data_IF_028298456170
#
_entry.id   IF_028298456170
#
_cell.length_a   1.000
_cell.length_b   1.000
_cell.length_c   1.000
_cell.angle_alpha   90.00
_cell.angle_beta   90.00
_cell.angle_gamma   90.00
#
_symmetry.space_group_name_H-M   'P 1'
#
loop_
_entity.id
_entity.type
_entity.pdbx_description
1 polymer ?
#
# COMPACT_ATOMS: atom_id res chain seq x y z
N UNK A 1 -20.73 30.72 -6.60
CA UNK A 1 -19.44 30.97 -6.25
C UNK A 1 -19.18 29.10 -5.79
N UNK A 2 -18.09 28.63 -6.73
CA UNK A 2 -17.24 27.36 -5.94
C UNK A 2 -16.70 27.75 -5.32
N UNK A 3 -16.77 26.75 -3.89
CA UNK A 3 -15.82 26.81 -2.56
C UNK A 3 -14.71 26.15 -2.76
N UNK A 4 -13.84 27.23 -3.22
CA UNK A 4 -12.27 26.61 -3.38
C UNK A 4 -11.79 26.91 -1.85
N UNK A 5 -12.09 25.56 -1.47
CA UNK A 5 -11.62 25.00 -0.08
C UNK A 5 -10.03 24.46 -0.12
N UNK A 6 -9.71 25.53 0.27
CA UNK A 6 -7.97 25.97 0.54
C UNK A 6 -7.88 24.25 0.60
N UNK A 7 -7.23 23.66 0.06
CA UNK A 7 -6.36 22.34 -0.09
C UNK A 7 -5.34 22.73 0.76
N UNK A 8 -4.87 22.44 2.30
CA UNK A 8 -4.01 22.86 3.21
C UNK A 8 -3.21 21.46 2.64
N UNK A 9 -1.83 22.26 2.04
CA UNK A 9 -0.84 20.73 1.47
C UNK A 9 -0.71 19.98 2.77
N UNK A 10 -1.22 18.79 2.25
CA UNK A 10 -0.55 17.68 3.25
C UNK A 10 0.35 17.40 3.38
N UNK A 11 1.25 17.45 5.03
CA UNK A 11 2.40 16.77 5.20
C UNK A 11 3.24 16.10 5.09
N UNK A 12 4.62 16.22 4.68
CA UNK A 12 5.19 14.66 4.14
C UNK A 12 5.49 14.28 4.85
N UNK A 13 5.25 12.29 4.67
CA UNK A 13 4.78 11.60 5.19
C UNK A 13 6.49 10.98 5.26
N UNK A 14 7.72 11.24 4.77
CA UNK A 14 8.57 11.12 4.96
C UNK A 14 9.78 11.91 4.66
N UNK A 15 10.98 11.26 4.95
CA UNK A 15 12.27 12.57 4.27
C UNK A 15 12.90 12.81 3.25
N UNK A 16 11.91 11.15 1.99
CA UNK A 16 12.32 11.52 0.73
C UNK A 16 11.35 12.21 -0.16
N UNK A 17 9.92 12.46 0.32
CA UNK A 17 8.65 13.15 0.36
C UNK A 17 9.25 14.70 0.69
N UNK A 18 9.72 14.95 1.51
CA UNK A 18 10.18 16.00 2.16
C UNK A 18 10.99 17.20 1.27
N UNK A 19 11.88 16.16 0.54
CA UNK A 19 13.66 16.43 -0.22
C UNK A 19 12.65 16.49 -1.58
N UNK A 20 11.19 15.93 -2.46
CA UNK A 20 10.78 15.95 -3.60
C UNK A 20 9.96 17.27 -3.20
N UNK A 21 9.21 17.24 -2.25
CA UNK A 21 8.47 18.50 -2.19
C UNK A 21 9.10 19.98 -2.89
N UNK A 22 10.74 19.66 -1.63
CA UNK A 22 11.46 20.87 -1.89
C UNK A 22 12.59 21.37 -2.95
N UNK A 23 12.76 20.06 -3.49
CA UNK A 23 13.57 20.26 -4.45
C UNK A 23 12.47 20.31 -6.20
N UNK A 24 11.50 19.93 -5.88
CA UNK A 24 10.88 19.72 -7.46
C UNK A 24 9.56 20.64 -7.24
N UNK A 25 9.43 21.61 -8.29
CA UNK A 25 8.21 22.57 -8.47
C UNK A 25 6.90 22.15 -7.99
N UNK A 26 6.47 22.23 -6.97
CA UNK A 26 4.85 22.01 -6.13
C UNK A 26 3.66 21.42 -7.62
N UNK A 27 3.55 21.64 -8.59
CA UNK A 27 2.81 21.31 -9.65
C UNK A 27 3.80 20.50 -10.60
N UNK A 28 5.07 20.12 -10.55
CA UNK A 28 5.39 19.10 -10.91
C UNK A 28 5.47 17.67 -10.07
N UNK A 29 5.16 17.78 -8.69
CA UNK A 29 4.97 16.69 -7.86
C UNK A 29 3.46 16.57 -7.77
N UNK A 30 2.73 17.45 -7.77
CA UNK A 30 1.24 16.66 -8.38
C UNK A 30 1.07 16.20 -9.11
N UNK A 31 1.82 16.21 -10.00
CA UNK A 31 2.01 15.31 -11.93
C UNK A 31 2.50 13.89 -11.01
N UNK A 32 3.41 14.12 -10.67
CA UNK A 32 3.92 12.81 -10.80
C UNK A 32 3.36 11.86 -9.69
N UNK A 33 2.77 12.48 -8.48
CA UNK A 33 1.65 11.76 -7.41
C UNK A 33 0.26 11.28 -8.51
N UNK A 34 -0.02 12.16 -9.22
CA UNK A 34 -1.48 11.77 -10.19
C UNK A 34 -1.10 10.54 -11.25
N UNK A 35 0.45 10.47 -11.64
CA UNK A 35 0.95 9.63 -12.39
C UNK A 35 1.21 8.49 -11.83
N UNK A 36 1.66 8.43 -10.72
CA UNK A 36 1.80 7.48 -9.29
C UNK A 36 0.46 6.67 -9.51
N UNK A 37 -0.44 7.52 -8.57
CA UNK A 37 -1.48 6.75 -8.52
C UNK A 37 -2.49 6.32 -10.11
N UNK A 38 -2.08 6.52 -10.82
CA UNK A 38 -2.47 6.26 -12.26
C UNK A 38 -2.07 4.87 -12.61
N UNK A 39 -0.84 4.56 -12.28
CA UNK A 39 -0.17 3.13 -12.17
C UNK A 39 -0.21 2.38 -11.71
N UNK A 40 -0.57 3.02 -10.01
CA UNK A 40 -0.92 1.61 -8.92
C UNK A 40 -2.51 1.11 -9.51
N UNK A 41 -3.44 1.84 -10.28
CA UNK A 41 -4.24 1.63 -10.59
C UNK A 41 -4.35 0.34 -11.76
N UNK A 42 -3.76 0.98 -12.51
CA UNK A 42 -3.57 0.18 -14.37
C UNK A 42 -2.94 -1.40 -13.18
N UNK A 43 -1.40 -1.33 -12.66
CA UNK A 43 -0.82 -2.62 -11.73
C UNK A 43 -1.88 -3.53 -11.11
N UNK A 44 -3.42 -2.67 -9.97
CA UNK A 44 -3.80 -3.50 -10.07
C UNK A 44 -4.85 -3.99 -10.78
N UNK A 45 -5.15 -3.43 -12.16
CA UNK A 45 -6.20 -4.38 -12.79
C UNK A 45 -5.37 -5.21 -13.64
N UNK A 46 -3.70 -5.02 -14.01
CA UNK A 46 -3.31 -6.09 -14.59
C UNK A 46 -2.93 -7.34 -13.31
N UNK A 47 -2.96 -6.96 -12.30
CA UNK A 47 -2.66 -7.99 -11.36
C UNK A 47 -4.00 -8.82 -11.25
N UNK A 48 -5.16 -8.39 -11.56
CA UNK A 48 -6.38 -9.28 -10.71
C UNK A 48 -7.16 -10.51 -12.32
N UNK A 49 -6.38 -10.01 -13.57
CA UNK A 49 -6.18 -11.05 -14.42
C UNK A 49 -6.00 -12.35 -14.11
N UNK A 50 -4.21 -12.49 -13.66
CA UNK A 50 -3.52 -13.30 -13.13
C UNK A 50 -4.05 -13.65 -11.58
N UNK A 51 -4.65 -13.05 -10.30
CA UNK A 51 -4.97 -13.51 -9.18
C UNK A 51 -5.88 -14.37 -9.25
N UNK A 52 -6.84 -13.93 -10.35
CA UNK A 52 -8.30 -15.12 -10.51
C UNK A 52 -7.69 -16.71 -10.15
N UNK A 53 -6.38 -16.90 -10.63
CA UNK A 53 -5.87 -17.87 -11.24
C UNK A 53 -5.09 -18.60 -9.72
N UNK A 54 -4.22 -17.57 -9.31
CA UNK A 54 -3.45 -17.86 -8.45
C UNK A 54 -3.94 -18.01 -6.79
N UNK A 55 -4.90 -18.20 -7.13
CA UNK A 55 -5.87 -18.16 -5.33
C UNK A 55 -6.78 -19.08 -5.40
N UNK A 56 -6.80 -19.02 -4.13
CA UNK A 56 -8.12 -20.44 -4.53
C UNK A 56 -9.38 -19.90 -3.59
N UNK A 57 -8.95 -18.61 -2.64
CA UNK A 57 -10.06 -18.09 -2.27
C UNK A 57 -9.99 -16.31 -2.14
N UNK A 58 -10.81 -15.57 -1.83
CA UNK A 58 -10.54 -14.19 -2.13
C UNK A 58 -11.38 -13.87 -0.65
N UNK A 59 -10.97 -12.30 -0.56
CA UNK A 59 -11.91 -11.72 0.72
C UNK A 59 -12.72 -11.29 -0.47
N UNK A 60 -14.30 -10.43 -0.16
CA UNK A 60 -15.13 -9.54 -0.50
C UNK A 60 -14.46 -8.22 -1.05
N UNK A 61 -13.86 -7.83 -0.69
CA UNK A 61 -13.21 -6.18 -1.11
C UNK A 61 -12.10 -6.66 -2.26
N UNK A 62 -11.58 -7.69 -2.38
CA UNK A 62 -10.60 -8.19 -3.50
C UNK A 62 -11.08 -8.56 -4.31
N UNK A 63 -12.15 -9.05 -4.53
CA UNK A 63 -13.16 -10.09 -5.83
C UNK A 63 -14.66 -9.95 -5.60
N UNK A 64 -14.99 -8.40 -6.04
CA UNK A 64 -16.53 -8.55 -6.37
C UNK A 64 -16.89 -8.54 -8.22
N UNK A 65 -18.42 -8.35 -8.12
CA UNK A 65 -18.28 -8.55 -9.75
C UNK A 65 -17.84 -6.89 -10.47
N UNK A 66 -17.79 -5.78 -9.82
CA UNK A 66 -17.09 -4.92 -10.41
C UNK A 66 -15.54 -4.96 -10.61
N UNK A 67 -14.84 -5.52 -10.02
CA UNK A 67 -13.56 -6.04 -10.17
C UNK A 67 -13.12 -7.04 -11.24
N UNK A 68 -14.06 -7.95 -11.46
CA UNK A 68 -14.41 -8.80 -12.41
C UNK A 68 -14.41 -8.05 -13.49
N UNK A 69 -15.75 -7.56 -13.46
CA UNK A 69 -16.03 -6.63 -14.74
C UNK A 69 -14.20 -5.97 -15.17
N UNK A 70 -13.52 -4.98 -14.68
CA UNK A 70 -12.71 -4.36 -14.39
C UNK A 70 -11.31 -5.01 -14.78
N UNK A 71 -11.18 -6.50 -14.77
CA UNK A 71 -10.19 -7.54 -15.05
C UNK A 71 -10.60 -7.90 -17.05
N UNK A 72 -11.95 -8.32 -16.88
CA UNK A 72 -12.46 -8.49 -18.34
C UNK A 72 -12.19 -7.27 -19.36
N UNK A 73 -12.42 -6.20 -18.71
CA UNK A 73 -12.57 -5.17 -19.71
C UNK A 73 -10.58 -4.43 -19.66
N UNK A 74 -10.07 -4.80 -18.91
CA UNK A 74 -8.84 -5.03 -19.03
C UNK A 74 -8.04 -6.20 -20.27
N UNK A 75 -8.68 -7.02 -19.77
CA UNK A 75 -7.97 -8.00 -20.94
C UNK A 75 -8.63 -7.66 -22.48
N UNK A 76 -9.84 -7.32 -21.92
CA UNK A 76 -10.43 -6.88 -23.47
C UNK A 76 -9.52 -6.13 -24.51
N UNK A 77 -9.26 -4.69 -23.73
CA UNK A 77 -8.55 -3.43 -24.03
C UNK A 77 -7.25 -4.42 -24.54
N UNK A 78 -6.28 -4.72 -23.71
CA UNK A 78 -5.27 -5.27 -23.89
C UNK A 78 -5.23 -6.19 -25.82
N UNK A 79 -5.93 -6.96 -25.39
CA UNK A 79 -6.37 -8.02 -26.95
C UNK A 79 -6.87 -6.60 -27.88
N UNK A 80 -7.60 -5.87 -27.51
CA UNK A 80 -7.94 -5.46 -28.95
C UNK A 80 -6.74 -4.41 -29.03
N UNK A 81 -5.39 -4.14 -28.96
CA UNK A 81 -4.11 -3.68 -29.22
C UNK A 81 -3.63 -4.97 -30.23
N UNK A 82 -3.95 -6.15 -29.46
CA UNK A 82 -3.13 -7.43 -30.31
C UNK A 82 -3.90 -7.45 -31.89
N UNK A 83 -5.26 -7.09 -31.67
CA UNK A 83 -5.70 -7.39 -33.22
C UNK A 83 -5.50 -6.12 -34.11
N UNK A 84 -5.79 -5.27 -33.24
CA UNK A 84 -5.03 -3.81 -34.10
C UNK A 84 -3.98 -3.87 -35.01
N UNK A 85 -2.52 -4.78 -34.42
CA UNK A 85 -1.95 -5.43 -35.12
C UNK A 85 -1.98 -6.15 -36.06
N UNK A 86 -2.74 -7.11 -35.71
CA UNK A 86 -3.08 -7.77 -37.00
C UNK A 86 -4.13 -6.80 -38.40
N UNK A 87 -4.96 -6.12 -37.91
CA UNK A 87 -5.46 -5.45 -38.77
C UNK A 87 -4.52 -4.35 -39.88
N UNK A 88 -3.28 -4.27 -38.98
CA UNK A 88 -2.11 -3.42 -39.77
C UNK A 88 -1.07 -3.86 -40.25
N UNK A 89 -1.46 -5.40 -40.28
CA UNK A 89 -0.54 -6.63 -41.63
C UNK A 89 -0.42 -6.07 -42.75
N UNK A 90 -1.25 -5.17 -43.49
CA UNK A 90 -1.48 -4.81 -44.51
C UNK A 90 -0.06 -4.14 -44.83
N UNK A 91 0.91 -3.47 -44.02
CA UNK A 91 2.19 -3.24 -43.75
C UNK A 91 3.18 -3.95 -43.50
N UNK A 92 3.79 -4.01 -44.81
CA UNK A 92 5.04 -5.18 -44.89
C UNK A 92 5.90 -5.15 -43.69
N UNK A 93 6.04 -5.97 -43.56
CA UNK A 93 7.23 -6.25 -41.60
C UNK A 93 5.85 -6.95 -40.93
N UNK A 94 4.53 -6.94 -40.61
CA UNK A 94 4.29 -7.01 -39.70
C UNK A 94 3.55 -8.38 -39.61
N UNK A 95 3.69 -9.38 -39.45
CA UNK A 95 3.09 -10.59 -39.74
C UNK A 95 1.60 -10.83 -38.62
N UNK A 96 0.85 -11.30 -39.14
CA UNK A 96 -0.15 -11.08 -38.36
C UNK A 96 -0.29 -12.19 -37.85
N UNK A 97 -0.90 -12.40 -36.58
CA UNK A 97 -1.35 -13.13 -35.31
C UNK A 97 -2.09 -14.54 -35.22
N UNK A 98 -2.25 -14.86 -36.21
CA UNK A 98 -3.24 -15.59 -36.42
C UNK A 98 -3.87 -16.72 -35.17
N UNK A 99 -2.49 -17.44 -35.08
CA UNK A 99 -2.37 -18.43 -34.10
C UNK A 99 -2.72 -17.94 -32.61
N UNK A 100 -2.53 -16.81 -32.19
CA UNK A 100 -3.11 -15.83 -30.67
C UNK A 100 -4.46 -15.68 -30.52
N UNK A 101 -5.07 -15.96 -31.40
CA UNK A 101 -6.69 -15.96 -31.02
C UNK A 101 -7.69 -16.49 -30.64
N UNK A 102 -6.68 -18.14 -30.30
CA UNK A 102 -7.57 -19.12 -30.30
C UNK A 102 -6.97 -19.26 -28.51
N UNK A 103 -5.91 -18.97 -28.29
CA UNK A 103 -5.25 -18.94 -26.91
C UNK A 103 -6.22 -18.03 -26.16
N UNK A 104 -6.12 -16.27 -26.88
CA UNK A 104 -6.88 -15.37 -26.04
C UNK A 104 -7.76 -15.95 -26.01
N UNK A 105 -8.77 -16.57 -26.32
CA UNK A 105 -10.54 -16.65 -26.70
C UNK A 105 -10.73 -17.91 -25.31
N UNK A 106 -9.44 -19.02 -25.04
CA UNK A 106 -9.76 -19.65 -24.16
C UNK A 106 -9.27 -19.37 -22.99
N UNK A 107 -8.45 -17.74 -22.76
CA UNK A 107 -8.21 -17.24 -21.48
C UNK A 107 -9.03 -16.43 -21.11
N UNK A 108 -9.93 -15.91 -21.85
CA UNK A 108 -11.10 -15.01 -21.33
C UNK A 108 -12.09 -15.69 -21.08
N UNK A 109 -12.18 -16.97 -21.53
CA UNK A 109 -13.53 -17.82 -20.76
C UNK A 109 -13.29 -18.34 -19.69
N UNK A 110 -11.79 -18.79 -19.59
CA UNK A 110 -11.26 -19.48 -17.93
C UNK A 110 -11.66 -18.56 -17.20
N UNK A 111 -10.88 -17.30 -17.27
CA UNK A 111 -10.85 -15.89 -16.46
C UNK A 111 -12.71 -16.11 -16.33
N UNK A 112 -13.43 -16.01 -17.20
CA UNK A 112 -14.59 -15.37 -16.67
C UNK A 112 -15.37 -16.60 -15.98
N UNK A 113 -15.20 -17.83 -16.03
CA UNK A 113 -15.41 -19.41 -15.59
C UNK A 113 -15.58 -19.23 -13.93
N UNK A 114 -13.77 -19.27 -13.86
CA UNK A 114 -13.31 -19.30 -12.36
C UNK A 114 -13.66 -17.96 -11.71
N UNK A 115 -13.92 -16.78 -12.40
CA UNK A 115 -14.27 -15.68 -11.59
C UNK A 115 -15.69 -15.69 -11.10
N UNK A 116 -16.37 -16.13 -11.84
CA UNK A 116 -17.95 -16.76 -11.56
C UNK A 116 -18.33 -17.61 -10.53
N UNK A 117 -17.11 -18.66 -10.50
CA UNK A 117 -16.91 -19.46 -9.55
C UNK A 117 -16.48 -19.07 -8.20
N UNK A 118 -15.32 -17.96 -8.53
CA UNK A 118 -15.18 -17.33 -7.22
C UNK A 118 -15.87 -16.11 -6.60
N UNK A 119 -17.33 -15.70 -6.79
CA UNK A 119 -18.20 -14.95 -6.57
C UNK A 119 -19.12 -15.76 -5.64
N UNK A 120 -19.53 -16.74 -6.46
CA UNK A 120 -20.33 -17.76 -6.31
C UNK A 120 -20.33 -18.73 -4.84
N UNK A 121 -18.80 -18.39 -4.58
CA UNK A 121 -18.66 -19.43 -3.29
C UNK A 121 -18.20 -17.66 -2.54
N UNK A 122 -18.23 -16.70 -2.61
CA UNK A 122 -18.11 -15.53 -1.88
C UNK A 122 -19.56 -15.72 -1.20
N UNK A 123 -20.12 -15.47 -2.25
CA UNK A 123 -21.45 -15.25 -1.89
C UNK A 123 -22.08 -16.23 -0.85
N UNK A 124 -21.94 -17.73 -1.56
CA UNK A 124 -22.55 -18.83 -0.41
C UNK A 124 -21.71 -18.53 0.94
N UNK A 125 -20.48 -18.72 0.99
CA UNK A 125 -20.05 -18.47 2.33
C UNK A 125 -20.53 -16.89 2.78
N UNK A 126 -21.01 -15.98 2.52
CA UNK A 126 -21.72 -14.92 3.18
C UNK A 126 -22.68 -15.45 3.52
N UNK A 127 -23.84 -16.11 2.85
CA UNK A 127 -24.97 -16.87 3.40
C UNK A 127 -24.67 -17.88 4.75
N UNK A 128 -23.36 -18.28 5.00
CA UNK A 128 -23.29 -19.18 5.89
C UNK A 128 -22.90 -18.16 7.12
N UNK A 129 -22.42 -17.24 7.12
CA UNK A 129 -21.82 -16.41 7.84
C UNK A 129 -20.78 -16.91 8.65
N UNK A 130 -19.72 -17.48 7.91
CA UNK A 130 -18.69 -17.60 8.18
C UNK A 130 -17.60 -16.58 8.47
N UNK A 131 -16.68 -16.34 9.05
CA UNK A 131 -16.34 -15.68 9.53
C UNK A 131 -15.28 -15.12 8.96
N UNK A 132 -14.56 -14.10 7.67
CA UNK A 132 -13.71 -14.26 6.35
C UNK A 132 -13.46 -12.21 6.84
N UNK A 133 -12.24 -12.41 6.57
CA UNK A 133 -12.25 -10.41 6.58
C UNK A 133 -11.96 -10.14 5.22
N UNK A 134 -12.75 -9.13 5.14
CA UNK A 134 -13.13 -8.39 3.89
C UNK A 134 -11.81 -8.17 3.11
N UNK A 135 -10.88 -7.97 4.22
CA UNK A 135 -9.75 -7.51 3.17
C UNK A 135 -8.45 -8.14 2.84
N UNK A 136 -8.83 -10.01 3.20
CA UNK A 136 -8.25 -10.61 3.00
C UNK A 136 -7.54 -10.86 1.51
N UNK A 137 -6.63 -10.78 1.36
CA UNK A 137 -5.89 -10.99 -0.47
C UNK A 137 -6.06 -12.53 -0.61
N UNK A 138 -6.43 -13.18 -0.22
CA UNK A 138 -6.68 -14.47 -0.81
C UNK A 138 -5.89 -15.80 -0.59
N UNK A 139 -6.22 -16.83 -0.39
CA UNK A 139 -5.33 -17.58 0.41
C UNK A 139 -5.13 -18.40 -1.13
N UNK A 140 -3.28 -18.57 -1.58
CA UNK A 140 -2.74 -19.28 -2.46
C UNK A 140 -3.33 -20.92 -2.74
N UNK A 141 -2.58 -20.98 -3.87
CA UNK A 141 -2.94 -22.24 -4.15
C UNK A 141 -1.51 -23.01 -3.42
N UNK A 142 -0.62 -22.24 -3.40
CA UNK A 142 0.58 -22.40 -2.83
C UNK A 142 0.68 -22.18 -1.23
N UNK A 143 -0.36 -22.56 -0.35
CA UNK A 143 -0.48 -22.48 0.48
C UNK A 143 0.11 -23.68 1.80
N UNK A 144 0.49 -25.00 0.93
CA UNK A 144 0.84 -26.07 1.58
C UNK A 144 2.27 -25.84 1.50
N UNK A 145 3.02 -24.34 0.84
CA UNK A 145 4.77 -23.99 0.94
C UNK A 145 4.87 -23.87 2.60
N UNK A 146 3.93 -22.89 2.93
CA UNK A 146 3.92 -22.44 4.31
C UNK A 146 4.19 -23.76 5.64
N UNK A 147 3.40 -24.98 4.79
CA UNK A 147 3.87 -26.52 6.18
C UNK A 147 5.25 -26.85 5.67
N UNK A 148 6.07 -26.17 5.03
CA UNK A 148 7.43 -27.00 4.42
C UNK A 148 8.47 -26.83 5.43
N UNK A 149 9.09 -27.34 5.88
CA UNK A 149 10.06 -27.28 7.35
C UNK A 149 11.29 -26.10 6.91
N UNK A 150 11.89 -25.78 7.43
CA UNK A 150 12.96 -24.61 7.39
C UNK A 150 13.91 -25.63 7.08
N UNK A 151 14.80 -25.03 5.85
CA UNK A 151 15.95 -25.40 5.19
C UNK A 151 17.11 -24.33 5.09
N UNK A 152 18.03 -24.52 5.28
CA UNK A 152 19.25 -24.02 5.63
C UNK A 152 20.55 -23.79 4.64
N UNK A 153 20.46 -22.82 3.81
CA UNK A 153 21.27 -22.14 2.34
C UNK A 153 22.30 -21.33 3.26
N UNK A 154 23.65 -22.27 2.90
CA UNK A 154 24.97 -21.14 3.74
C UNK A 154 24.90 -20.67 5.03
N UNK A 155 24.28 -21.55 5.98
CA UNK A 155 24.39 -20.74 7.38
C UNK A 155 22.96 -20.08 7.70
N UNK A 156 22.04 -19.59 6.59
CA UNK A 156 21.04 -18.86 6.71
C UNK A 156 19.91 -20.17 6.88
N UNK A 157 19.61 -19.90 7.77
CA UNK A 157 17.48 -20.74 8.35
C UNK A 157 16.91 -20.05 7.26
N UNK A 158 16.29 -20.45 6.35
CA UNK A 158 15.20 -19.46 5.31
C UNK A 158 14.22 -20.68 5.69
N UNK A 159 12.83 -19.59 5.93
CA UNK A 159 11.11 -20.35 6.31
C UNK A 159 10.57 -19.77 5.50
N UNK A 160 9.58 -20.11 4.61
CA UNK A 160 8.60 -19.93 4.02
C UNK A 160 7.46 -19.11 4.98
N UNK A 161 7.57 -18.18 4.84
CA UNK A 161 6.69 -17.12 5.56
C UNK A 161 5.35 -16.54 4.30
N UNK A 162 4.10 -16.49 4.51
CA UNK A 162 3.53 -15.51 4.00
C UNK A 162 3.79 -14.29 3.46
N UNK A 163 4.31 -13.72 3.94
CA UNK A 163 5.10 -12.90 3.10
C UNK A 163 5.97 -12.86 2.32
N UNK A 164 6.87 -13.93 2.16
CA UNK A 164 7.44 -14.58 1.05
C UNK A 164 6.65 -15.23 -0.08
N UNK A 165 5.71 -15.85 0.52
CA UNK A 165 4.53 -16.72 -0.70
C UNK A 165 4.41 -15.44 -0.86
N UNK A 166 3.93 -14.99 -0.90
CA UNK A 166 2.88 -14.33 -1.64
C UNK A 166 3.62 -12.61 -2.46
N UNK A 167 4.51 -11.98 -1.84
CA UNK A 167 5.48 -10.97 -2.37
C UNK A 167 6.35 -11.48 -3.37
N UNK A 168 6.88 -12.76 -3.47
CA UNK A 168 7.97 -13.02 -3.73
C UNK A 168 7.70 -14.37 -4.90
N UNK A 169 7.43 -15.47 -4.24
CA UNK A 169 7.04 -16.83 -4.16
C UNK A 169 6.13 -17.19 -5.56
N UNK A 170 4.80 -17.03 -5.22
CA UNK A 170 3.94 -17.02 -5.98
C UNK A 170 3.72 -15.78 -7.30
N UNK A 171 4.43 -14.74 -7.09
CA UNK A 171 4.26 -14.08 -8.43
C UNK A 171 5.22 -14.51 -9.99
N UNK A 172 6.84 -14.80 -8.99
CA UNK A 172 7.81 -15.35 -9.83
C UNK A 172 7.60 -16.70 -10.24
N UNK A 173 6.62 -17.46 -9.19
CA UNK A 173 6.41 -19.27 -9.97
C UNK A 173 5.51 -19.04 -11.09
N UNK A 174 4.45 -18.18 -11.32
CA UNK A 174 3.38 -17.73 -12.33
C UNK A 174 4.29 -17.19 -13.20
N UNK A 175 5.21 -16.18 -13.55
CA UNK A 175 5.88 -15.71 -14.25
C UNK A 175 7.00 -17.05 -14.71
N UNK A 176 7.34 -17.99 -13.98
CA UNK A 176 8.21 -18.79 -14.64
C UNK A 176 6.98 -20.14 -15.56
N UNK A 177 6.01 -20.34 -15.18
CA UNK A 177 5.26 -21.29 -15.67
C UNK A 177 4.60 -20.60 -16.91
N UNK A 178 4.56 -19.31 -16.94
CA UNK A 178 3.65 -18.52 -18.03
C UNK A 178 4.97 -18.61 -19.39
N UNK A 179 6.45 -18.09 -18.61
CA UNK A 179 7.93 -18.34 -19.37
C UNK A 179 7.91 -19.69 -20.30
N UNK A 180 7.79 -20.46 -19.67
CA UNK A 180 8.23 -22.03 -20.34
C UNK A 180 6.69 -22.47 -20.70
N UNK A 181 5.73 -22.71 -20.58
CA UNK A 181 4.21 -23.17 -21.13
C UNK A 181 3.92 -22.44 -22.30
N UNK A 182 3.77 -21.23 -22.61
CA UNK A 182 2.83 -20.78 -23.79
C UNK A 182 4.35 -20.42 -24.70
N UNK A 183 3.60 -20.67 -25.71
CA UNK A 183 4.17 -19.96 -27.11
C UNK A 183 4.33 -18.61 -27.33
N UNK A 184 5.45 -18.27 -27.80
CA UNK A 184 5.64 -16.87 -27.69
C UNK A 184 4.48 -16.09 -28.64
N UNK A 185 3.74 -15.33 -27.93
CA UNK A 185 2.36 -14.69 -28.25
C UNK A 185 2.54 -13.13 -27.39
N UNK A 186 1.51 -12.75 -27.75
CA UNK A 186 1.16 -11.63 -27.10
C UNK A 186 0.48 -11.52 -26.02
N UNK A 187 -0.27 -13.17 -25.64
CA UNK A 187 -0.79 -13.02 -24.92
C UNK A 187 0.15 -13.48 -23.62
N UNK A 188 0.80 -14.27 -24.03
CA UNK A 188 1.84 -14.68 -22.99
C UNK A 188 2.41 -13.30 -22.60
N UNK A 189 3.14 -12.75 -23.40
CA UNK A 189 3.81 -11.42 -22.93
C UNK A 189 3.03 -10.39 -22.27
N UNK A 190 1.57 -10.01 -22.52
CA UNK A 190 0.70 -9.45 -21.37
C UNK A 190 0.47 -10.22 -20.02
N UNK A 191 0.52 -12.03 -19.80
CA UNK A 191 0.54 -12.66 -18.86
C UNK A 191 1.80 -12.19 -18.07
N UNK A 192 3.16 -12.22 -18.51
CA UNK A 192 4.07 -12.11 -18.09
C UNK A 192 4.41 -10.62 -17.10
N UNK A 193 3.82 -9.68 -18.11
CA UNK A 193 3.65 -8.05 -17.30
C UNK A 193 2.52 -8.76 -16.78
N UNK A 194 1.42 -8.70 -16.04
CA UNK A 194 0.43 -8.70 -15.63
C UNK A 194 0.88 -10.08 -14.28
N UNK A 195 1.54 -10.95 -14.24
CA UNK A 195 2.40 -11.55 -13.18
C UNK A 195 3.22 -10.35 -12.74
N UNK A 196 4.42 -10.02 -13.50
CA UNK A 196 5.34 -8.76 -12.22
C UNK A 196 3.98 -7.69 -11.91
N UNK A 197 3.46 -6.95 -12.01
CA UNK A 197 1.87 -6.13 -11.70
C UNK A 197 1.57 -7.04 -10.87
N UNK A 198 1.15 -8.38 -10.65
CA UNK A 198 0.72 -9.13 -9.50
C UNK A 198 1.96 -8.49 -8.11
N UNK A 199 3.21 -8.94 -8.24
CA UNK A 199 4.50 -8.97 -7.70
C UNK A 199 4.58 -7.61 -6.95
N UNK A 200 4.03 -6.27 -7.76
CA UNK A 200 4.67 -4.93 -7.19
C UNK A 200 3.07 -4.90 -6.73
N UNK A 201 1.88 -5.25 -7.06
CA UNK A 201 0.57 -5.00 -6.58
C UNK A 201 0.81 -5.70 -4.79
N UNK A 202 1.05 -6.75 -5.11
CA UNK A 202 1.47 -7.66 -3.64
C UNK A 202 1.97 -6.82 -2.79
N UNK A 203 3.04 -6.55 -2.99
CA UNK A 203 4.64 -5.96 -2.09
C UNK A 203 3.50 -3.91 -1.48
N UNK A 204 3.09 -3.94 -2.58
CA UNK A 204 2.27 -2.25 -2.37
C UNK A 204 1.42 -2.64 -1.16
N UNK A 205 0.22 -3.61 -1.21
CA UNK A 205 -0.11 -3.90 -0.47
C UNK A 205 0.00 -4.79 0.60
N UNK A 206 1.06 -5.04 0.96
CA UNK A 206 1.92 -5.58 1.95
C UNK A 206 2.38 -4.40 2.71
N UNK A 207 2.91 -3.52 2.44
CA UNK A 207 3.42 -2.49 3.06
C UNK A 207 2.09 -1.69 3.37
N UNK A 208 1.38 -1.16 2.73
CA UNK A 208 0.10 -0.37 3.25
C UNK A 208 -0.43 -1.22 4.77
N UNK A 209 -0.68 -2.42 4.45
CA UNK A 209 -0.94 -3.37 5.87
C UNK A 209 -0.23 -3.02 6.97
N UNK A 210 1.46 -3.46 6.64
CA UNK A 210 2.15 -2.72 7.36
C UNK A 210 2.27 -1.18 8.15
N UNK A 211 1.70 -0.37 7.20
CA UNK A 211 1.77 0.76 7.97
C UNK A 211 0.54 0.86 8.93
N UNK A 212 -0.26 0.21 8.21
CA UNK A 212 -1.67 0.67 9.05
C UNK A 212 -2.02 -0.34 10.47
N UNK A 213 -0.64 -1.47 10.62
CA UNK A 213 -0.68 -1.62 11.66
C UNK A 213 0.50 -1.22 12.88
N UNK A 214 1.33 -0.65 12.59
CA UNK A 214 2.03 0.14 12.65
C UNK A 214 1.66 1.38 13.45
N UNK A 215 1.01 1.82 12.81
CA UNK A 215 -0.10 3.17 13.00
C UNK A 215 -0.60 2.59 14.18
N UNK A 216 -1.14 1.41 14.19
CA UNK A 216 -2.08 0.75 15.15
C UNK A 216 -1.10 1.00 16.48
N UNK A 217 0.24 0.13 16.54
CA UNK A 217 0.35 -0.11 17.57
C UNK A 217 1.48 0.99 18.08
N UNK A 218 1.81 1.97 17.41
CA UNK A 218 1.74 3.85 17.64
C UNK A 218 0.83 3.84 18.62
N UNK A 219 -0.07 4.15 17.92
CA UNK A 219 -1.61 4.78 18.96
C UNK A 219 -1.88 4.09 20.49
N UNK A 220 -1.26 2.87 19.75
CA UNK A 220 -1.35 2.08 21.51
C UNK A 220 -0.31 2.29 22.74
N UNK A 221 0.82 2.33 21.96
CA UNK A 221 1.72 3.14 23.10
C UNK A 221 2.00 4.55 23.32
N UNK A 222 1.22 5.42 22.23
CA UNK A 222 0.68 6.90 23.01
C UNK A 222 -0.03 6.91 23.57
N UNK A 223 -1.42 6.10 23.70
CA UNK A 223 -2.55 5.94 24.41
C UNK A 223 -1.67 5.55 25.99
N UNK A 224 -0.82 4.47 26.06
CA UNK A 224 -0.44 4.25 27.22
C UNK A 224 0.45 4.99 27.74
N UNK A 225 1.24 5.81 27.33
CA UNK A 225 1.88 6.86 27.59
C UNK A 225 1.41 8.19 28.28
N UNK A 226 0.06 8.22 27.61
CA UNK A 226 -0.70 9.88 27.76
C UNK A 226 -1.46 9.26 29.46
N UNK A 227 -1.80 7.60 29.11
CA UNK A 227 -2.48 6.90 30.35
C UNK A 227 -1.35 7.62 31.59
N UNK A 228 -0.34 6.95 31.47
CA UNK A 228 1.10 7.04 32.57
C UNK A 228 1.03 8.37 32.88
N UNK A 229 1.28 9.76 32.24
CA UNK A 229 1.38 10.72 31.99
C UNK A 229 0.04 11.64 32.61
N UNK A 230 -1.03 11.03 32.36
CA UNK A 230 -1.59 11.43 33.08
C UNK A 230 -1.88 11.18 35.03
N UNK A 231 -1.94 9.86 34.53
CA UNK A 231 -1.52 9.48 36.27
C UNK A 231 -0.35 9.78 37.19
N UNK A 232 0.35 9.89 36.82
CA UNK A 232 1.40 10.27 37.34
C UNK A 232 1.20 11.99 37.76
N UNK A 233 0.35 13.19 36.81
CA UNK A 233 0.44 14.43 36.86
C UNK A 233 -1.02 14.48 37.79
N UNK A 234 -1.47 13.59 38.20
CA UNK A 234 -2.97 13.96 39.15
C UNK A 234 -2.65 12.96 40.39
N UNK A 235 -1.71 12.42 40.40
CA UNK A 235 -1.41 11.05 41.72
C UNK A 235 -2.64 9.98 41.80
N UNK A 236 -2.76 9.55 42.77
CA UNK A 236 -3.07 8.27 43.38
C UNK A 236 -4.86 8.54 43.61
N UNK A 237 -5.29 9.93 43.76
CA UNK A 237 -6.31 11.16 44.50
C UNK A 237 -7.22 11.50 43.01
N UNK A 238 -6.85 11.28 41.96
CA UNK A 238 -8.00 12.21 41.01
C UNK A 238 -9.35 11.43 40.77
N UNK A 239 -10.52 11.52 40.51
CA UNK A 239 -11.76 11.26 39.85
C UNK A 239 -11.87 10.24 39.06
N UNK A 240 -11.71 8.75 39.04
CA UNK A 240 -11.91 8.14 37.67
C UNK A 240 -13.13 8.54 36.44
N UNK A 241 -12.72 8.45 35.07
CA UNK A 241 -13.81 8.40 34.28
C UNK A 241 -15.27 8.72 34.07
N UNK A 242 -15.44 7.53 35.40
CA UNK A 242 -16.99 7.56 35.79
C UNK A 242 -17.48 8.84 36.42
N UNK A 243 -16.46 9.86 36.86
CA UNK A 243 -16.93 11.13 37.52
C UNK A 243 -17.03 12.53 36.58
N UNK A 244 -16.40 12.23 35.35
CA UNK A 244 -16.26 13.17 34.27
C UNK A 244 -17.61 12.88 33.23
N UNK A 245 -18.22 12.28 33.59
CA UNK A 245 -19.21 11.66 32.79
C UNK A 245 -19.16 10.88 31.33
N UNK A 246 -17.67 10.74 30.91
CA UNK A 246 -17.11 9.59 30.08
C UNK A 246 -16.67 11.15 29.05
N UNK A 247 -15.76 11.76 29.47
CA UNK A 247 -15.23 12.47 28.67
C UNK A 247 -14.23 12.54 29.39
N UNK A 248 -12.87 12.44 28.11
CA UNK A 248 -11.55 12.32 28.46
C UNK A 248 -11.26 13.89 28.82
N UNK A 249 -10.69 14.09 29.93
CA UNK A 249 -10.21 15.73 29.82
C UNK A 249 -8.98 15.47 30.05
N UNK A 250 -8.40 15.46 29.00
CA UNK A 250 -6.64 15.51 28.75
C UNK A 250 -6.76 17.36 29.10
N UNK A 251 -5.30 17.40 30.29
CA UNK A 251 -4.80 18.18 30.56
C UNK A 251 -4.05 18.50 29.48
N UNK A 252 -4.17 19.87 28.80
CA UNK A 252 -3.04 20.42 28.15
C UNK A 252 -1.86 20.56 28.83
N UNK A 253 -0.74 19.32 28.48
CA UNK A 253 0.69 19.57 29.17
C UNK A 253 1.44 20.42 29.96
N UNK A 254 1.53 21.05 30.69
CA UNK A 254 1.89 22.45 31.14
C UNK A 254 3.38 22.08 30.80
N UNK A 255 3.92 22.48 29.38
CA UNK A 255 5.06 22.56 28.53
C UNK A 255 6.04 23.60 29.13
N UNK A 256 5.12 24.67 29.84
CA UNK A 256 5.82 26.12 30.32
C UNK A 256 6.00 25.78 32.12
N UNK A 257 5.73 24.27 32.35
CA UNK A 257 6.47 24.15 33.68
C UNK A 257 7.60 23.13 33.86
N UNK A 258 7.49 22.64 33.14
CA UNK A 258 8.49 21.33 33.22
C UNK A 258 10.15 21.44 32.14
N UNK A 259 10.10 22.40 31.85
CA UNK A 259 11.22 23.39 30.87
C UNK A 259 12.14 24.43 31.88
N UNK A 260 11.19 23.81 33.13
CA UNK A 260 12.48 25.34 33.87
C UNK A 260 13.40 26.49 33.48
N UNK A 261 12.80 27.10 32.14
CA UNK A 261 13.63 27.79 31.64
C UNK A 261 12.78 29.37 32.40
N UNK A 262 13.46 29.74 33.01
CA UNK A 262 13.20 31.09 34.13
C UNK A 262 13.52 31.98 32.77
N UNK A 263 12.24 33.42 32.75
CA UNK A 263 11.87 34.31 31.72
C UNK A 263 13.66 34.99 31.65
N UNK A 264 14.31 34.87 32.04
CA UNK A 264 15.59 35.62 32.08
C UNK A 264 16.63 34.68 31.23
N UNK A 265 16.59 33.38 31.09
CA UNK A 265 17.51 32.39 30.25
C UNK A 265 16.83 32.90 28.88
N UNK A 266 15.70 33.00 28.42
CA UNK A 266 15.62 33.76 27.17
C UNK A 266 15.84 34.71 26.84
N UNK A 267 16.14 35.57 27.84
CA UNK A 267 16.64 37.20 27.53
C UNK A 267 17.92 37.48 27.49
N UNK A 268 19.01 36.15 28.32
CA UNK A 268 20.30 36.06 28.34
C UNK A 268 20.69 35.35 27.00
N UNK A 269 20.02 34.14 26.77
CA UNK A 269 20.22 33.83 25.26
C UNK A 269 19.83 34.38 23.52
N UNK A 270 19.04 35.25 23.63
CA UNK A 270 18.84 36.17 23.33
C UNK A 270 19.97 37.36 23.26
N UNK A 271 20.41 37.99 24.07
CA UNK A 271 21.37 38.45 24.23
C UNK A 271 22.61 37.85 23.87
N UNK A 272 23.34 36.72 24.02
CA UNK A 272 23.98 36.29 23.75
C UNK A 272 24.39 35.90 21.88
N UNK A 273 22.90 35.45 20.94
CA UNK A 273 22.93 35.25 20.04
C UNK A 273 22.72 36.71 18.70
N UNK A 274 22.07 37.82 19.69
CA UNK A 274 21.98 38.61 19.01
C UNK A 274 23.29 40.02 19.24
N UNK A 275 24.32 39.63 19.63
CA UNK A 275 25.55 40.09 19.45
C UNK A 275 24.92 41.51 20.40
N UNK A 276 24.49 41.89 21.44
CA UNK A 276 23.94 43.36 21.74
C UNK A 276 24.29 43.45 23.47
N UNK A 277 25.92 42.78 23.85
CA UNK A 277 26.67 43.23 24.52
C UNK A 277 27.39 44.36 24.92
N UNK A 278 26.78 45.50 24.45
CA UNK A 278 27.04 47.14 24.77
C UNK A 278 28.37 46.73 25.86
N UNK A 279 29.56 46.62 25.84
CA UNK A 279 30.94 46.91 26.59
C UNK A 279 30.69 48.29 26.92
N UNK A 280 29.49 48.76 27.88
CA UNK A 280 30.07 50.32 28.81
C UNK A 280 31.65 49.62 29.14
N UNK A 281 32.49 50.55 28.41
CA UNK A 281 33.83 50.85 28.80
C UNK A 281 34.06 51.53 29.99
N UNK A 282 34.17 51.43 31.55
CA UNK A 282 34.79 52.21 32.06
C UNK A 282 36.17 52.16 32.11
N UNK A 283 36.74 53.37 31.36
CA UNK A 283 37.59 53.95 31.13
C UNK A 283 37.77 54.32 32.78
N UNK A 284 39.26 53.91 32.97
CA UNK A 284 39.79 54.32 34.19
C UNK A 284 41.07 53.81 34.34
N UNK A 285 42.13 55.07 33.72
CA UNK A 285 43.54 55.41 33.58
C UNK A 285 43.62 56.43 32.77
#
# INVERSE_FOLDING_TARGET
MINEGSSKPREPRNNAEFMLMHTIPLGMHATLRAIEDVILVFVGWMSITIRVFTRREFGEDQLNLGHGLMGLITIRFFMFFANLQTSLSFIPGIQPLAEARTVNRTFVLCFIAVTVIHILRIGWRNNQHIPWHSHNFGVSWLDWMLSLPSFTIKGIRVQVSDGLLYRVIEPVLCYAVIWFLLPDSFTRNYLLWASLALMIHNNLVFNTRRKKHLAAINAEIESSVMKQLRDEAFGAGTPSVTQTMGFPVTPIPPIMETLGIRPGDIEATVAETMGTNEETATVNA
#
